data_IF_898355802458
#
_entry.id   IF_898355802458
#
_cell.length_a   1.000
_cell.length_b   1.000
_cell.length_c   1.000
_cell.angle_alpha   90.00
_cell.angle_beta   90.00
_cell.angle_gamma   90.00
#
_symmetry.space_group_name_H-M   'P 1'
#
loop_
_entity.id
_entity.type
_entity.pdbx_description
1 polymer ?
#
# COMPACT_ATOMS: atom_id res chain seq x y z
N UNK A 1 -18.10 12.40 -30.91
CA UNK A 1 -18.19 13.31 -30.21
C UNK A 1 -17.89 12.60 -29.28
N UNK A 2 -16.97 12.16 -28.73
CA UNK A 2 -15.59 12.35 -27.37
C UNK A 2 -16.10 13.49 -26.59
N UNK A 3 -16.23 13.15 -25.53
CA UNK A 3 -16.65 13.47 -23.76
C UNK A 3 -16.11 13.00 -22.90
N UNK A 4 -14.83 12.39 -22.98
CA UNK A 4 -13.58 11.90 -22.23
C UNK A 4 -14.13 12.80 -21.15
N UNK A 5 -15.15 12.28 -20.06
CA UNK A 5 -14.59 12.63 -18.55
C UNK A 5 -13.59 12.07 -17.92
N UNK A 6 -12.50 13.10 -17.21
CA UNK A 6 -11.33 13.19 -16.63
C UNK A 6 -11.60 11.77 -15.76
N UNK A 7 -10.75 10.81 -15.57
CA UNK A 7 -10.43 9.43 -14.93
C UNK A 7 -8.78 9.74 -14.37
N UNK A 8 -8.64 10.47 -13.69
CA UNK A 8 -7.38 11.07 -13.09
C UNK A 8 -7.29 10.93 -11.22
N UNK A 9 -8.33 10.34 -10.90
CA UNK A 9 -8.24 10.12 -9.37
C UNK A 9 -9.06 8.65 -8.64
N UNK A 10 -9.22 8.03 -9.21
CA UNK A 10 -9.51 6.77 -8.44
C UNK A 10 -7.99 5.55 -8.90
N UNK A 11 -7.39 5.60 -7.53
CA UNK A 11 -6.39 4.66 -7.26
C UNK A 11 -7.28 3.29 -6.89
N UNK A 12 -7.05 2.32 -7.44
CA UNK A 12 -8.15 0.56 -7.37
C UNK A 12 -7.29 0.38 -6.44
N UNK A 13 -8.27 -0.43 -5.52
CA UNK A 13 -7.82 -1.39 -4.35
C UNK A 13 -6.57 -2.06 -4.42
N UNK A 14 -6.41 -3.07 -5.53
CA UNK A 14 -5.03 -3.30 -6.14
C UNK A 14 -3.71 -2.45 -6.31
N UNK A 15 -3.89 -1.19 -6.31
CA UNK A 15 -3.13 -0.43 -7.04
C UNK A 15 -2.80 -0.10 -5.03
N UNK A 16 -3.75 0.20 -4.31
CA UNK A 16 -3.29 1.05 -3.44
C UNK A 16 -2.49 -0.31 -2.52
N UNK A 17 -3.25 -1.57 -2.30
CA UNK A 17 -2.48 -2.43 -2.23
C UNK A 17 -0.84 -2.65 -2.10
N UNK A 18 -1.12 -2.52 -3.83
CA UNK A 18 0.72 -2.28 -4.08
C UNK A 18 1.34 -1.61 -3.72
N UNK A 19 0.72 -0.16 -3.34
CA UNK A 19 1.98 0.95 -3.21
C UNK A 19 2.27 1.04 -1.75
N UNK A 20 1.02 -0.05 -0.50
CA UNK A 20 2.05 0.04 0.33
C UNK A 20 2.87 -1.06 1.01
N UNK A 21 2.85 -1.91 0.02
CA UNK A 21 3.51 -3.27 0.01
C UNK A 21 5.06 -2.81 -0.35
N UNK A 22 4.99 -2.06 -1.93
CA UNK A 22 6.05 -1.27 -2.20
C UNK A 22 6.84 -0.26 -1.17
N UNK A 23 6.17 0.83 -0.43
CA UNK A 23 6.82 1.21 0.25
C UNK A 23 7.07 1.15 1.64
N UNK A 24 7.06 -0.76 2.01
CA UNK A 24 7.35 -1.01 3.07
C UNK A 24 8.63 -1.42 2.74
N UNK A 25 8.73 -1.90 1.42
CA UNK A 25 9.75 -2.84 0.66
C UNK A 25 10.99 -1.64 0.87
N UNK A 26 10.62 -0.31 -0.22
CA UNK A 26 11.71 0.95 0.12
C UNK A 26 12.02 1.29 1.43
N UNK A 27 11.32 1.23 2.81
CA UNK A 27 11.71 1.87 3.64
C UNK A 27 12.83 0.50 4.37
N UNK A 28 12.33 -0.73 4.03
CA UNK A 28 13.43 -1.61 4.15
C UNK A 28 14.61 -1.91 3.68
N UNK A 29 14.80 -1.15 2.59
CA UNK A 29 16.12 -0.84 1.40
C UNK A 29 16.69 0.34 2.00
N UNK A 30 16.20 1.27 2.33
CA UNK A 30 16.69 2.76 2.85
C UNK A 30 17.21 2.43 4.31
N UNK A 31 16.91 1.92 4.73
CA UNK A 31 16.87 1.32 6.63
C UNK A 31 18.13 0.87 6.32
N UNK A 32 18.64 0.10 5.47
CA UNK A 32 19.91 -0.96 5.30
C UNK A 32 20.88 -0.49 4.42
N UNK A 33 20.79 0.47 3.43
CA UNK A 33 21.34 1.20 2.11
C UNK A 33 22.64 1.76 3.50
N UNK A 34 23.95 1.65 3.43
CA UNK A 34 24.81 2.38 3.91
C UNK A 34 25.28 3.29 2.94
N UNK A 35 24.48 4.27 1.69
CA UNK A 35 24.71 5.16 0.73
C UNK A 35 23.92 6.12 1.48
N UNK A 36 22.76 6.05 2.45
CA UNK A 36 21.77 6.55 2.71
C UNK A 36 22.37 7.27 4.52
N UNK A 37 21.90 8.42 4.51
CA UNK A 37 22.45 9.58 5.94
C UNK A 37 21.85 8.67 7.04
N UNK A 38 22.57 8.46 8.37
CA UNK A 38 21.95 8.18 9.38
C UNK A 38 20.52 8.74 9.95
N UNK A 39 20.16 9.90 9.40
CA UNK A 39 18.98 10.70 9.90
C UNK A 39 18.25 9.72 9.00
N UNK A 40 18.06 9.76 7.71
CA UNK A 40 16.57 8.53 6.64
C UNK A 40 17.11 7.53 7.46
N UNK A 41 18.21 6.83 7.64
CA UNK A 41 18.01 5.14 8.05
C UNK A 41 17.03 5.06 9.44
N UNK A 42 17.41 5.98 10.18
CA UNK A 42 16.47 6.38 11.82
C UNK A 42 15.60 6.60 11.55
N UNK A 43 14.82 7.03 10.27
CA UNK A 43 13.46 7.38 10.16
C UNK A 43 12.77 6.09 9.46
N UNK A 44 13.24 5.33 8.53
CA UNK A 44 12.82 4.87 8.14
C UNK A 44 12.77 3.37 8.84
N UNK A 45 13.89 3.09 9.58
CA UNK A 45 13.58 2.00 10.86
C UNK A 45 12.61 2.46 11.81
N UNK A 46 12.45 3.91 12.34
CA UNK A 46 10.64 4.40 13.13
C UNK A 46 9.65 4.15 12.47
N UNK A 47 9.34 4.60 10.78
CA UNK A 47 8.46 3.66 10.36
C UNK A 47 7.84 2.37 10.59
N UNK A 48 9.13 1.72 9.91
CA UNK A 48 8.74 0.12 10.12
C UNK A 48 8.29 -0.14 11.25
N UNK A 49 8.70 0.50 12.41
CA UNK A 49 7.81 -0.48 13.80
C UNK A 49 6.09 -0.35 13.65
N UNK A 50 5.42 -0.03 13.02
CA UNK A 50 4.26 0.37 12.84
C UNK A 50 3.71 0.10 11.09
N UNK A 51 4.55 0.19 10.31
CA UNK A 51 4.28 0.02 9.11
C UNK A 51 3.62 -1.07 8.94
N UNK A 52 2.58 -1.86 8.57
CA UNK A 52 2.03 -3.13 8.60
C UNK A 52 2.83 -4.30 7.29
N UNK A 53 2.65 -5.58 7.72
CA UNK A 53 3.44 -6.48 6.81
C UNK A 53 2.53 -6.43 5.27
N UNK A 54 3.31 -7.18 4.57
CA UNK A 54 2.47 -7.50 3.59
C UNK A 54 1.54 -8.57 3.49
N UNK A 55 1.45 -9.69 4.37
CA UNK A 55 0.39 -10.43 4.66
C UNK A 55 -0.37 -9.67 5.68
N UNK A 56 -0.14 -8.87 6.30
CA UNK A 56 -1.48 -7.75 7.00
C UNK A 56 -2.09 -7.55 6.37
N UNK A 57 -1.54 -6.40 5.70
CA UNK A 57 -2.09 -5.92 3.95
C UNK A 57 -2.96 -6.64 3.28
N UNK A 58 -2.58 -7.58 2.95
CA UNK A 58 -3.50 -8.33 1.64
C UNK A 58 -4.45 -9.29 2.66
N UNK A 59 -4.29 -9.77 4.02
CA UNK A 59 -5.26 -10.02 5.28
C UNK A 59 -6.37 -9.79 5.11
N UNK A 60 -6.14 -7.79 5.08
CA UNK A 60 -7.21 -7.11 5.16
C UNK A 60 -8.01 -6.82 4.42
N UNK A 61 -7.33 -6.94 3.25
CA UNK A 61 -8.10 -7.05 1.76
C UNK A 61 -9.01 -7.98 1.73
N UNK A 62 -8.48 -9.16 1.69
CA UNK A 62 -9.34 -10.54 1.85
C UNK A 62 -10.67 -10.64 2.99
N UNK A 63 -10.68 -9.71 4.20
CA UNK A 63 -11.68 -9.63 5.01
C UNK A 63 -12.42 -8.58 4.48
N UNK A 64 -11.70 -7.70 3.51
CA UNK A 64 -12.74 -6.45 2.94
C UNK A 64 -13.41 -7.21 1.73
N UNK A 65 -13.24 -7.66 1.19
CA UNK A 65 -13.80 -8.51 -0.21
C UNK A 65 -14.50 -9.64 0.38
N UNK A 66 -14.42 -9.99 1.92
CA UNK A 66 -15.70 -11.13 2.41
C UNK A 66 -16.80 -10.77 2.57
N UNK A 67 -16.74 -8.72 2.72
CA UNK A 67 -17.82 -8.59 3.45
C UNK A 67 -18.81 -8.49 2.89
N UNK A 68 -20.26 -9.17 3.73
CA UNK A 68 -21.33 -8.93 2.78
C UNK A 68 -21.75 -7.92 2.11
N UNK A 69 -21.57 -6.57 3.08
CA UNK A 69 -22.56 -5.39 3.03
C UNK A 69 -21.48 -5.09 1.71
N UNK A 70 -22.19 -4.98 0.71
CA UNK A 70 -21.83 -4.57 -0.56
C UNK A 70 -22.14 -3.29 -0.81
N UNK A 71 -22.31 -2.33 0.27
CA UNK A 71 -22.42 -0.74 -0.22
C UNK A 71 -21.24 0.13 -0.77
N UNK A 72 -20.24 -0.55 0.06
CA UNK A 72 -19.13 0.45 -0.17
C UNK A 72 -17.47 -0.33 -0.81
N UNK A 73 -17.16 -0.09 -2.40
CA UNK A 73 -15.71 -0.61 -2.31
C UNK A 73 -14.98 -1.10 -1.40
N UNK A 74 -13.61 -1.96 -1.73
CA UNK A 74 -13.17 -2.40 -0.67
C UNK A 74 -12.07 -1.25 -0.66
N UNK A 75 -11.33 -1.28 0.19
CA UNK A 75 -9.94 0.13 0.28
C UNK A 75 -8.86 -0.76 0.33
N UNK A 76 -8.82 -1.89 0.36
CA UNK A 76 -7.80 -3.02 0.16
C UNK A 76 -8.46 -4.29 -0.73
N UNK A 77 -7.45 -5.03 -1.66
CA UNK A 77 -7.20 -5.83 -1.98
C UNK A 77 -6.14 -7.31 -1.51
N UNK A 78 -7.13 -8.35 -1.43
CA UNK A 78 -6.22 -9.85 -1.73
C UNK A 78 -5.38 -9.61 -2.89
N UNK A 79 -5.24 -8.85 -3.74
CA UNK A 79 -4.84 -9.16 -4.79
C UNK A 79 -3.64 -7.54 -5.12
N UNK A 80 -2.44 -8.08 -5.75
CA UNK A 80 -2.01 -7.18 -6.45
C UNK A 80 -1.84 -7.32 -7.76
N UNK A 81 -2.38 -7.66 -8.64
CA UNK A 81 -2.25 -8.27 -9.98
C UNK A 81 -3.44 -7.12 -10.55
#
# INVERSE_FOLDING_TARGET
MHGVCEEDTMTMPNERTRALIQTRDLLVELAQDPAQSESIRRQARQLLRHYPLANEILLAGQLEERRVDRLTEPFLSSSID
#
